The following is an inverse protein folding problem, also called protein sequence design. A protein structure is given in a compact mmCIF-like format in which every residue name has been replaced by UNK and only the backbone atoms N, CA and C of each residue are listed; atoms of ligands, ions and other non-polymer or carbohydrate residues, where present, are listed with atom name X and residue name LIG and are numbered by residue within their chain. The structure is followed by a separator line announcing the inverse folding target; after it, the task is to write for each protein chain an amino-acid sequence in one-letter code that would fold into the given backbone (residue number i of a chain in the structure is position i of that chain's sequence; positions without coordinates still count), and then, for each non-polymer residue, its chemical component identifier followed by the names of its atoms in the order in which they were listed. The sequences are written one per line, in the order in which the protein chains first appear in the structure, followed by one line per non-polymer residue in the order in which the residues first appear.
data_IF_273216076258
#
_entry.id   IF_273216076258
#
_cell.length_a   1.000
_cell.length_b   1.000
_cell.length_c   1.000
_cell.angle_alpha   90.00
_cell.angle_beta   90.00
_cell.angle_gamma   90.00
#
_symmetry.space_group_name_H-M   'P 1'
#
loop_
_entity.id
_entity.type
_entity.pdbx_description
1 polymer ?
#
# COMPACT_ATOMS: atom_id res chain seq x y z
N UNK A 1 -14.47 -0.01 -15.68
CA UNK A 1 -13.29 0.37 -14.88
C UNK A 1 -14.11 0.16 -13.31
N UNK A 2 -13.57 -0.80 -12.54
CA UNK A 2 -13.61 -1.49 -11.35
C UNK A 2 -12.66 -0.51 -9.94
N UNK A 3 -13.16 -0.12 -9.27
CA UNK A 3 -12.01 1.03 -8.20
C UNK A 3 -12.53 0.86 -6.90
N UNK A 4 -11.54 0.37 -6.31
CA UNK A 4 -11.64 0.34 -4.51
C UNK A 4 -10.71 1.63 -3.77
N UNK A 5 -11.35 1.63 -3.00
CA UNK A 5 -10.62 2.78 -2.35
C UNK A 5 -9.54 1.60 -0.86
N UNK A 6 -8.37 2.00 -0.80
CA UNK A 6 -7.91 1.71 -0.26
C UNK A 6 -7.07 2.85 0.92
N UNK A 7 -7.49 2.86 2.33
CA UNK A 7 -6.86 3.73 3.14
C UNK A 7 -5.81 2.77 4.22
N UNK A 8 -4.62 3.89 4.17
CA UNK A 8 -3.65 3.25 4.66
C UNK A 8 -4.26 3.12 5.95
N UNK A 9 -4.87 3.96 6.93
CA UNK A 9 -5.20 3.82 8.10
C UNK A 9 -5.58 2.14 8.54
N UNK A 10 -6.40 1.43 7.75
CA UNK A 10 -7.09 0.59 7.73
C UNK A 10 -5.92 -0.59 7.59
N UNK A 11 -4.44 -0.24 6.92
CA UNK A 11 -3.31 -1.41 7.34
C UNK A 11 -2.64 -1.11 8.38
N UNK A 12 -2.57 0.00 9.13
CA UNK A 12 -1.69 -0.16 10.10
C UNK A 12 -1.08 -0.65 10.55
N UNK A 13 0.38 -1.24 10.78
CA UNK A 13 0.80 -2.12 11.54
C UNK A 13 1.42 -1.64 13.16
N UNK A 14 1.24 -2.29 13.67
CA UNK A 14 1.85 -2.10 15.31
C UNK A 14 3.03 -2.15 15.55
N UNK A 15 4.07 -2.76 14.43
CA UNK A 15 5.58 -2.19 14.83
C UNK A 15 5.93 -2.24 12.95
N UNK A 16 7.06 -2.11 12.82
CA UNK A 16 7.90 -2.56 11.75
C UNK A 16 7.75 -4.23 11.15
N UNK A 17 6.88 -4.86 10.61
CA UNK A 17 6.88 -6.20 9.92
C UNK A 17 6.67 -5.93 8.90
N UNK A 18 7.72 -6.50 7.81
CA UNK A 18 7.86 -6.56 6.35
C UNK A 18 8.14 -8.05 6.29
N UNK A 19 7.53 -8.70 7.00
CA UNK A 19 7.43 -10.74 6.45
C UNK A 19 6.30 -10.78 5.94
N UNK A 20 5.30 -9.65 5.28
CA UNK A 20 4.67 -10.50 4.99
C UNK A 20 3.48 -11.29 5.13
N UNK A 21 3.62 -11.85 6.16
CA UNK A 21 2.89 -12.71 7.21
C UNK A 21 1.51 -12.62 8.16
N UNK A 22 1.60 -11.29 8.52
CA UNK A 22 0.64 -10.56 9.65
C UNK A 22 -0.84 -10.82 8.74
N UNK A 23 -1.62 -10.92 9.55
CA UNK A 23 -3.27 -10.93 8.85
C UNK A 23 -3.69 -9.64 8.27
N UNK A 24 -3.26 -8.64 8.25
CA UNK A 24 -3.52 -7.13 7.42
C UNK A 24 -2.33 -7.61 6.24
N UNK A 25 -1.34 -8.24 6.47
CA UNK A 25 -0.58 -8.14 4.90
C UNK A 25 -1.15 -8.69 4.05
N UNK A 26 -1.58 -10.08 4.61
CA UNK A 26 -2.72 -11.43 3.69
C UNK A 26 -4.22 -10.48 3.00
N UNK A 27 -4.42 -9.54 3.75
CA UNK A 27 -5.66 -9.14 3.73
C UNK A 27 -5.52 -8.18 2.03
N UNK A 28 -4.48 -6.68 2.59
CA UNK A 28 -3.78 -6.02 1.81
C UNK A 28 -3.30 -6.68 0.38
N UNK A 29 -2.47 -7.73 0.52
CA UNK A 29 -2.53 -8.96 -0.63
C UNK A 29 -3.36 -9.28 -1.46
N UNK A 30 -4.53 -9.53 -1.15
CA UNK A 30 -5.85 -10.22 -1.87
C UNK A 30 -6.24 -8.71 -2.78
N UNK A 31 -6.14 -7.51 -2.53
CA UNK A 31 -6.86 -6.28 -3.11
C UNK A 31 -5.37 -6.24 -4.05
N UNK A 32 -4.18 -6.26 -3.22
CA UNK A 32 -2.92 -5.84 -4.47
C UNK A 32 -3.02 -6.96 -5.41
N UNK A 33 -3.31 -8.20 -5.18
CA UNK A 33 -3.35 -9.27 -6.57
C UNK A 33 -4.57 -9.06 -7.45
N UNK A 34 -5.87 -8.57 -7.20
CA UNK A 34 -6.76 -8.35 -7.64
C UNK A 34 -6.62 -7.17 -8.79
N UNK A 35 -5.89 -6.12 -8.48
CA UNK A 35 -5.78 -4.52 -9.14
C UNK A 35 -5.24 -4.89 -10.39
N UNK A 36 -5.01 -4.13 -11.50
CA UNK A 36 -4.45 -4.22 -12.58
C UNK A 36 -3.65 -2.89 -13.10
N UNK A 37 -3.79 -1.93 -11.73
CA UNK A 37 -3.07 -0.99 -11.51
C UNK A 37 -3.39 -0.02 -10.01
N UNK A 38 -2.08 1.17 -9.91
CA UNK A 38 -2.83 2.21 -8.63
C UNK A 38 -2.89 3.23 -9.24
N UNK A 39 -3.56 4.05 -8.05
CA UNK A 39 -3.68 5.64 -8.45
C UNK A 39 -3.14 5.79 -6.69
N UNK A 40 -1.60 6.45 -6.27
CA UNK A 40 -1.76 6.73 -4.65
C UNK A 40 -1.99 8.13 -4.75
N UNK A 41 -2.95 8.38 -3.95
CA UNK A 41 -2.95 9.91 -3.47
C UNK A 41 -1.78 10.02 -2.27
N UNK A 42 -1.14 10.79 -1.73
CA UNK A 42 0.19 10.99 -1.17
C UNK A 42 0.58 12.07 -0.60
N UNK A 43 -0.24 12.54 0.44
CA UNK A 43 0.15 14.19 1.17
C UNK A 43 1.51 13.78 1.17
N UNK A 44 2.13 15.44 1.33
CA UNK A 44 3.52 15.72 1.64
C UNK A 44 3.40 16.00 3.23
N UNK A 45 4.44 14.97 3.66
CA UNK A 45 4.32 15.23 5.28
C UNK A 45 5.96 15.34 5.51
N UNK A 46 6.74 16.41 5.93
CA UNK A 46 7.48 16.48 6.27
C UNK A 46 8.38 16.48 4.96
N UNK A 47 8.59 17.34 3.68
CA UNK A 47 9.09 17.54 2.70
C UNK A 47 9.07 15.55 1.81
N UNK A 48 8.28 14.39 2.77
CA UNK A 48 8.40 13.66 1.99
C UNK A 48 6.66 12.98 2.10
N UNK A 49 6.97 11.78 1.21
CA UNK A 49 5.59 10.54 2.00
C UNK A 49 5.48 10.47 3.05
N UNK A 50 4.49 10.15 3.39
CA UNK A 50 3.85 9.51 5.07
C UNK A 50 4.69 8.43 5.43
N UNK A 51 5.19 8.01 6.73
CA UNK A 51 6.18 6.95 6.76
C UNK A 51 4.93 5.90 6.97
N UNK A 52 3.81 5.84 7.09
CA UNK A 52 2.67 5.09 7.15
C UNK A 52 2.48 4.58 5.83
N UNK A 53 2.81 5.42 4.95
CA UNK A 53 2.72 4.81 3.54
C UNK A 53 3.42 4.02 2.88
N UNK A 54 5.15 4.52 3.53
CA UNK A 54 6.14 3.61 3.44
C UNK A 54 6.01 2.03 3.80
N UNK A 55 5.54 2.40 5.17
CA UNK A 55 4.87 0.78 5.82
C UNK A 55 4.35 -0.21 4.97
N UNK A 56 3.28 0.54 4.50
CA UNK A 56 2.33 -0.09 4.05
C UNK A 56 2.81 -0.81 2.42
N UNK A 57 3.43 0.16 1.84
CA UNK A 57 3.86 -0.08 0.63
C UNK A 57 5.18 -1.41 0.66
N UNK A 58 6.06 -1.80 1.62
CA UNK A 58 7.21 -2.23 2.54
C UNK A 58 6.61 -4.18 2.91
N UNK A 59 5.22 -3.93 2.72
CA UNK A 59 4.76 -4.65 3.09
C UNK A 59 4.58 -6.01 2.11
N UNK A 60 4.19 -5.48 0.54
CA UNK A 60 3.46 -6.30 -0.66
C UNK A 60 4.51 -6.16 -1.88
N UNK A 61 5.98 -5.40 -1.82
CA UNK A 61 6.96 -5.28 -2.69
C UNK A 61 6.93 -6.15 -3.95
N UNK A 62 6.75 -7.39 -3.47
CA UNK A 62 6.96 -8.39 -4.22
C UNK A 62 5.76 -8.54 -5.22
N UNK A 63 4.61 -8.14 -4.98
CA UNK A 63 3.02 -8.60 -5.36
C UNK A 63 2.79 -7.65 -6.24
N UNK A 64 2.96 -6.00 -5.82
CA UNK A 64 2.67 -4.71 -6.83
C UNK A 64 3.56 -4.78 -7.82
N UNK A 65 5.09 -5.40 -7.86
CA UNK A 65 6.09 -4.75 -8.51
C UNK A 65 5.93 -5.41 -10.15
N UNK A 66 6.02 -4.48 -10.94
CA UNK A 66 6.15 -4.09 -12.57
C UNK A 66 4.03 -3.63 -12.89
N UNK A 67 3.34 -3.84 -11.51
CA UNK A 67 2.11 -2.69 -11.71
C UNK A 67 1.55 -1.34 -12.14
N UNK A 68 1.58 -1.17 -13.05
CA UNK A 68 1.09 0.10 -13.49
C UNK A 68 0.80 1.38 -12.29
N UNK A 69 1.37 1.86 -11.97
CA UNK A 69 1.08 3.32 -10.90
C UNK A 69 1.09 4.95 -11.71
N UNK A 70 -0.28 5.56 -10.85
CA UNK A 70 0.00 7.24 -11.15
C UNK A 70 0.26 7.52 -9.73
N UNK A 71 0.78 8.92 -9.64
CA UNK A 71 0.78 9.40 -8.16
C UNK A 71 0.14 10.70 -8.40
N UNK A 72 -0.43 11.22 -7.09
CA UNK A 72 -0.83 12.30 -6.99
C UNK A 72 -0.58 12.69 -5.81
N UNK A 73 0.39 14.10 -5.54
CA UNK A 73 0.57 14.71 -4.21
C UNK A 73 0.05 16.11 -3.65
#
# INVERSE_FOLDING_TARGET
METEILDVRDYRLPATDNSGSSETAKRFAEHVLRADGFIMVVPEYNHTYPGELKMMLDLLYKEYRGRAVGICG
#
